data_IF_066991211700
#
_entry.id   IF_066991211700
#
_cell.length_a   1.000
_cell.length_b   1.000
_cell.length_c   1.000
_cell.angle_alpha   90.00
_cell.angle_beta   90.00
_cell.angle_gamma   90.00
#
_symmetry.space_group_name_H-M   'P 1'
#
loop_
_entity.id
_entity.type
_entity.pdbx_description
1 polymer ?
#
# COMPACT_ATOMS: atom_id res chain seq x y z
N UNK A 1 2.38 12.88 -1.54
CA UNK A 1 2.85 11.33 -1.76
C UNK A 1 3.25 10.92 -3.28
N UNK A 2 3.94 11.63 -4.16
CA UNK A 2 4.04 11.29 -5.46
C UNK A 2 4.96 10.56 -5.54
N UNK A 3 5.73 9.81 -5.04
CA UNK A 3 6.81 8.91 -4.58
C UNK A 3 7.68 9.18 -5.63
N UNK A 4 8.10 8.66 -6.62
CA UNK A 4 9.53 8.43 -7.18
C UNK A 4 8.76 9.49 -8.82
N UNK A 5 7.50 9.96 -8.62
CA UNK A 5 6.67 10.67 -9.57
C UNK A 5 6.26 10.02 -10.91
N UNK A 6 6.47 8.71 -10.45
CA UNK A 6 6.02 7.95 -11.85
C UNK A 6 4.47 7.63 -11.94
N UNK A 7 3.60 8.19 -11.39
CA UNK A 7 2.65 8.63 -11.56
C UNK A 7 2.30 9.70 -12.20
N UNK A 8 3.05 10.57 -11.12
CA UNK A 8 2.45 12.56 -12.30
C UNK A 8 2.81 12.38 -13.50
N UNK A 9 4.40 11.38 -14.21
CA UNK A 9 4.76 11.71 -15.39
C UNK A 9 3.61 10.58 -15.79
N UNK A 10 2.82 9.62 -15.84
CA UNK A 10 1.83 8.88 -16.32
C UNK A 10 1.15 10.07 -17.02
N UNK A 11 0.44 10.79 -16.10
CA UNK A 11 -0.51 11.75 -16.12
C UNK A 11 -0.03 12.37 -17.00
N UNK A 12 1.44 13.49 -16.95
CA UNK A 12 1.25 14.54 -17.62
C UNK A 12 1.74 13.76 -18.97
N UNK A 13 2.58 12.47 -19.65
CA UNK A 13 2.76 12.24 -20.60
C UNK A 13 1.04 11.88 -21.94
N UNK A 14 0.41 10.94 -20.68
CA UNK A 14 -1.12 10.98 -21.61
C UNK A 14 -1.91 12.15 -21.59
N UNK A 15 -2.10 12.99 -21.11
CA UNK A 15 -2.82 13.70 -21.29
C UNK A 15 -2.32 15.10 -21.27
N UNK A 16 -0.86 15.52 -21.91
CA UNK A 16 -0.62 16.71 -21.92
C UNK A 16 -0.81 17.99 -21.03
N UNK A 17 -0.66 17.03 -19.59
CA UNK A 17 -0.68 18.15 -18.53
C UNK A 17 0.38 18.76 -17.93
N UNK A 18 0.18 19.96 -17.17
CA UNK A 18 1.41 20.78 -16.05
C UNK A 18 0.56 19.37 -14.91
N UNK A 19 2.00 19.11 -13.93
CA UNK A 19 1.36 18.93 -12.39
C UNK A 19 2.97 19.48 -11.64
N UNK A 20 2.65 19.39 -10.06
CA UNK A 20 3.27 19.19 -9.21
C UNK A 20 3.08 18.12 -8.08
N UNK A 21 3.85 17.59 -8.33
CA UNK A 21 4.17 16.66 -7.14
C UNK A 21 4.85 16.60 -5.77
N UNK A 22 4.16 16.59 -4.44
CA UNK A 22 5.02 16.33 -3.46
C UNK A 22 5.24 14.93 -2.70
N UNK A 23 6.71 14.88 -2.63
CA UNK A 23 6.97 13.66 -1.64
C UNK A 23 8.54 13.95 -1.03
N UNK A 24 8.74 14.20 0.60
CA UNK A 24 9.76 14.32 1.01
C UNK A 24 10.61 13.14 0.43
N UNK A 25 10.43 12.60 -0.30
CA UNK A 25 11.54 10.70 -0.90
C UNK A 25 11.39 10.98 -2.04
N UNK A 26 10.74 12.05 -3.19
CA UNK A 26 11.33 12.07 -4.43
C UNK A 26 12.55 12.24 -5.29
N UNK A 27 12.95 11.51 -5.98
CA UNK A 27 13.99 11.70 -6.23
C UNK A 27 14.40 12.11 -7.98
N UNK A 28 14.47 13.52 -8.18
CA UNK A 28 13.98 14.59 -8.59
C UNK A 28 14.89 13.89 -9.88
N UNK A 29 16.41 13.87 -9.46
CA UNK A 29 17.61 13.33 -10.90
C UNK A 29 16.98 11.83 -11.32
N UNK A 30 16.57 10.84 -11.04
CA UNK A 30 16.03 9.74 -11.49
C UNK A 30 14.90 10.40 -12.15
N UNK A 31 14.06 10.94 -12.80
CA UNK A 31 13.02 11.46 -13.27
C UNK A 31 13.46 11.63 -14.94
N UNK A 32 12.95 10.41 -15.80
CA UNK A 32 13.31 10.46 -17.07
C UNK A 32 12.05 10.72 -18.00
N UNK A 33 11.53 11.86 -18.57
CA UNK A 33 10.37 11.58 -19.20
C UNK A 33 10.37 12.60 -20.49
N UNK A 34 9.84 12.73 -21.41
CA UNK A 34 9.10 13.74 -22.25
C UNK A 34 8.25 14.98 -21.86
N UNK A 35 7.69 14.73 -20.14
CA UNK A 35 7.00 15.46 -20.10
C UNK A 35 7.57 16.48 -19.19
N UNK A 36 8.98 16.06 -18.42
CA UNK A 36 9.76 17.11 -17.21
C UNK A 36 9.64 18.76 -17.37
N UNK A 37 9.35 19.06 -18.22
CA UNK A 37 9.36 20.37 -18.79
C UNK A 37 8.04 20.97 -17.80
N UNK A 38 6.90 19.87 -18.07
CA UNK A 38 5.51 20.45 -17.56
C UNK A 38 5.25 19.25 -16.22
N UNK A 39 6.44 18.93 -15.28
CA UNK A 39 6.20 18.59 -14.05
C UNK A 39 7.28 19.37 -13.44
N UNK A 40 6.80 19.84 -12.23
CA UNK A 40 7.74 20.45 -11.19
C UNK A 40 7.09 19.07 -9.82
N UNK A 41 8.48 18.60 -8.81
CA UNK A 41 8.67 18.14 -7.76
C UNK A 41 9.11 19.51 -6.50
N UNK A 42 8.23 18.82 -5.70
CA UNK A 42 8.63 19.71 -4.19
C UNK A 42 8.99 18.32 -3.04
N UNK A 43 10.22 18.51 -3.00
CA UNK A 43 10.85 17.48 -1.36
C UNK A 43 10.23 17.85 -0.01
N UNK A 44 9.31 17.87 -0.15
CA UNK A 44 8.34 18.20 1.06
C UNK A 44 6.97 17.47 1.27
N UNK A 45 6.59 17.20 2.44
CA UNK A 45 5.25 17.26 2.76
C UNK A 45 4.29 18.64 2.35
N UNK A 46 3.54 17.79 1.62
CA UNK A 46 2.45 18.75 1.69
C UNK A 46 1.52 19.72 2.93
N UNK A 47 1.46 20.84 2.37
CA UNK A 47 0.86 21.69 3.71
C UNK A 47 -0.09 22.71 3.20
N UNK A 48 -0.56 23.31 4.26
CA UNK A 48 -0.81 24.89 3.28
C UNK A 48 -0.45 26.05 3.42
N UNK A 49 1.31 25.71 3.61
CA UNK A 49 2.23 26.28 3.25
C UNK A 49 2.53 26.17 1.34
N UNK A 50 1.42 25.60 0.95
CA UNK A 50 1.43 25.38 -0.56
C UNK A 50 -0.06 25.87 -0.87
N UNK A 51 -0.87 26.41 -0.30
CA UNK A 51 -2.10 26.64 -0.75
C UNK A 51 -2.05 27.66 -2.21
N UNK A 52 -0.83 28.38 -2.35
CA UNK A 52 -1.15 28.95 -3.87
C UNK A 52 -0.63 28.09 -4.88
N UNK A 53 -0.52 27.22 -4.28
CA UNK A 53 -0.33 26.18 -5.63
C UNK A 53 -1.87 25.69 -6.38
N UNK A 54 -2.58 25.89 -6.89
CA UNK A 54 -3.82 25.59 -7.38
C UNK A 54 -3.94 24.44 -8.58
N UNK A 55 -4.65 23.78 -8.67
CA UNK A 55 -4.47 22.42 -9.40
C UNK A 55 -6.47 21.97 -9.52
N UNK A 56 -6.33 22.04 -10.85
CA UNK A 56 -7.59 21.54 -11.77
C UNK A 56 -8.16 20.25 -11.15
N UNK A 57 -7.12 19.28 -10.53
CA UNK A 57 -7.31 17.63 -9.80
C UNK A 57 -6.32 17.78 -9.01
N UNK A 58 -6.90 16.56 -7.74
CA UNK A 58 -5.49 16.63 -7.01
C UNK A 58 -6.01 15.12 -6.46
N UNK A 59 -4.50 14.59 -6.53
CA UNK A 59 -4.54 12.88 -6.55
C UNK A 59 -3.52 12.55 -5.36
N UNK A 60 -4.01 11.79 -4.61
CA UNK A 60 -3.48 11.24 -3.23
C UNK A 60 -3.50 9.50 -3.33
N UNK A 61 -2.23 8.90 -3.97
CA UNK A 61 -2.21 7.37 -3.65
C UNK A 61 -1.14 6.96 -2.81
N UNK A 62 -1.70 5.87 -2.46
CA UNK A 62 -0.86 4.92 -0.70
C UNK A 62 -0.32 6.27 -0.38
N UNK A 63 -0.69 6.73 0.32
CA UNK A 63 -0.18 8.04 1.26
C UNK A 63 -0.80 8.42 2.51
N UNK A 64 -2.32 8.58 2.09
CA UNK A 64 -3.14 9.05 3.67
C UNK A 64 -3.06 8.17 4.37
N UNK A 65 -2.92 6.75 4.16
CA UNK A 65 -2.56 5.94 5.54
C UNK A 65 -1.25 5.99 6.08
N UNK A 66 -0.42 7.14 5.71
CA UNK A 66 0.38 7.41 6.20
C UNK A 66 0.49 8.56 7.33
N UNK A 67 -0.62 9.29 6.95
CA UNK A 67 -0.89 10.35 8.15
C UNK A 67 -1.49 10.20 8.94
N UNK A 68 -0.74 10.81 10.40
CA UNK A 68 -1.18 11.00 11.75
C UNK A 68 -2.67 11.46 11.37
N UNK A 69 -3.18 12.81 11.48
CA UNK A 69 -3.76 13.43 11.76
C UNK A 69 -4.98 13.57 10.11
N UNK A 70 -5.38 12.40 9.70
CA UNK A 70 -6.04 11.96 8.40
C UNK A 70 -7.34 13.61 8.25
N UNK A 71 -7.90 13.84 9.59
CA UNK A 71 -9.03 14.20 9.37
C UNK A 71 -8.48 16.14 9.25
N UNK A 72 -7.52 16.92 9.66
CA UNK A 72 -6.87 17.81 9.79
C UNK A 72 -6.37 18.34 8.04
N UNK A 73 -5.75 16.82 7.94
CA UNK A 73 -5.57 16.90 6.21
C UNK A 73 -6.04 16.95 5.45
N UNK A 74 -7.46 15.98 5.28
CA UNK A 74 -8.25 16.55 4.02
C UNK A 74 -9.19 17.98 4.39
N UNK A 75 -9.73 18.27 5.42
CA UNK A 75 -9.75 19.41 6.25
C UNK A 75 -8.78 20.84 5.47
N UNK A 76 -7.59 20.40 5.24
CA UNK A 76 -6.38 21.53 4.95
C UNK A 76 -6.63 21.58 3.18
N UNK A 77 -6.98 20.24 2.46
CA UNK A 77 -6.62 19.98 1.21
C UNK A 77 -7.84 21.00 0.91
N UNK A 78 -9.34 20.87 1.33
CA UNK A 78 -10.27 21.62 1.13
C UNK A 78 -10.26 23.26 1.43
N UNK A 79 -9.33 23.74 2.08
CA UNK A 79 -9.15 25.11 2.39
C UNK A 79 -8.31 25.68 1.66
N UNK A 80 -6.93 24.73 0.92
CA UNK A 80 -6.48 25.04 -0.27
C UNK A 80 -7.52 25.21 -1.34
N UNK A 81 -8.20 24.39 -1.85
CA UNK A 81 -8.95 24.40 -2.91
C UNK A 81 -9.45 26.00 -2.91
N UNK A 82 -10.25 26.12 -1.38
CA UNK A 82 -10.90 27.39 -1.37
C UNK A 82 -12.15 27.40 -1.91
N UNK A 83 -12.34 28.29 -3.12
CA UNK A 83 -13.53 29.22 -3.61
C UNK A 83 -14.00 27.66 -4.96
N UNK A 84 -13.05 26.79 -5.15
CA UNK A 84 -12.86 25.73 -6.31
C UNK A 84 -13.94 24.71 -6.05
N UNK A 85 -15.24 25.15 -5.87
CA UNK A 85 -16.45 23.97 -5.51
C UNK A 85 -16.63 23.06 -7.16
N UNK A 86 -16.56 21.90 -7.16
CA UNK A 86 -16.54 21.13 -8.03
C UNK A 86 -14.94 20.61 -8.32
N UNK A 87 -13.91 21.20 -7.89
CA UNK A 87 -12.64 20.14 -8.07
C UNK A 87 -12.20 19.43 -7.39
N UNK A 88 -12.00 18.10 -8.77
CA UNK A 88 -12.05 16.70 -8.55
C UNK A 88 -10.59 16.13 -7.46
N UNK A 89 -11.04 15.72 -6.46
CA UNK A 89 -10.31 14.63 -5.97
C UNK A 89 -10.17 13.54 -6.23
N UNK A 90 -8.94 12.65 -5.90
CA UNK A 90 -9.25 11.03 -6.51
C UNK A 90 -8.23 10.52 -4.94
N UNK A 91 -9.25 9.49 -4.03
CA UNK A 91 -7.78 9.12 -3.63
C UNK A 91 -7.66 7.60 -3.51
N UNK A 92 -6.59 6.60 -3.38
CA UNK A 92 -6.70 5.50 -2.88
C UNK A 92 -5.44 4.80 -1.75
N UNK A 93 -6.17 4.12 -1.36
CA UNK A 93 -5.45 3.96 0.16
C UNK A 93 -5.90 2.42 0.38
N UNK A 94 -5.11 1.65 1.10
CA UNK A 94 -5.66 -0.03 1.64
C UNK A 94 -6.56 0.26 2.32
N UNK A 95 -7.04 -0.73 1.78
CA UNK A 95 -8.75 -1.67 2.30
C UNK A 95 -8.64 -2.47 3.29
N UNK A 96 -9.12 -1.70 4.96
CA UNK A 96 -8.70 -2.13 5.39
C UNK A 96 -9.22 -3.74 6.31
N UNK A 97 -10.68 -3.76 5.48
CA UNK A 97 -11.82 -4.56 5.98
C UNK A 97 -11.07 -5.98 5.58
N UNK A 98 -9.61 -6.00 4.15
CA UNK A 98 -9.35 -7.24 3.63
C UNK A 98 -7.99 -7.75 4.40
N UNK A 99 -7.65 -6.56 5.48
CA UNK A 99 -7.04 -7.16 6.69
C UNK A 99 -7.47 -7.70 7.83
N UNK A 100 -8.81 -7.37 7.94
CA UNK A 100 -9.34 -8.24 9.01
C UNK A 100 -9.91 -8.86 8.54
N UNK A 101 -10.70 -9.56 7.68
CA UNK A 101 -11.09 -10.59 7.26
C UNK A 101 -9.61 -12.13 6.70
N UNK A 102 -8.64 -11.46 6.21
CA UNK A 102 -7.80 -12.33 5.64
C UNK A 102 -6.44 -12.45 6.76
N UNK A 103 -7.57 -11.94 7.86
CA UNK A 103 -5.87 -11.78 9.02
C UNK A 103 -4.34 -11.57 8.63
N UNK A 104 -4.50 -10.10 7.64
CA UNK A 104 -3.17 -10.17 7.07
C UNK A 104 -2.55 -8.97 7.62
N UNK A 105 -1.98 -9.61 8.80
CA UNK A 105 -1.17 -8.83 9.84
C UNK A 105 0.11 -8.65 9.48
N UNK A 106 0.64 -8.89 8.00
CA UNK A 106 1.28 -8.16 7.53
C UNK A 106 1.59 -7.47 6.73
N UNK A 107 0.03 -6.20 6.98
CA UNK A 107 -0.45 -5.41 6.33
C UNK A 107 -0.76 -4.20 7.76
N UNK A 108 -0.32 -4.55 8.67
CA UNK A 108 -0.45 -3.55 10.27
C UNK A 108 1.56 -3.74 10.49
N UNK A 109 1.86 -2.51 10.28
CA UNK A 109 3.04 -1.84 10.20
C UNK A 109 3.03 -0.51 11.01
N UNK A 110 3.93 0.53 11.33
CA UNK A 110 4.68 1.51 11.50
C UNK A 110 4.02 2.58 10.85
N UNK A 111 4.59 2.44 9.27
CA UNK A 111 3.90 3.74 8.73
C UNK A 111 2.85 3.67 8.29
N UNK A 112 2.19 2.74 8.81
CA UNK A 112 0.19 2.36 8.42
C UNK A 112 -0.14 3.59 9.84
N UNK A 113 -0.55 4.62 9.88
CA UNK A 113 -1.51 5.01 10.98
C UNK A 113 -2.83 4.98 11.12
N UNK A 114 -3.05 4.62 9.69
CA UNK A 114 -4.60 4.73 9.69
C UNK A 114 -5.24 3.79 8.95
N UNK A 115 -6.08 2.88 9.14
CA UNK A 115 -6.99 2.12 8.54
C UNK A 115 -8.42 2.24 7.88
N UNK A 116 -8.55 1.89 7.15
CA UNK A 116 -9.35 2.81 6.23
C UNK A 116 -10.67 1.61 5.42
N UNK A 117 -11.92 1.74 6.35
CA UNK A 117 -12.65 0.81 5.15
C UNK A 117 -13.75 1.81 4.43
N UNK A 118 -14.52 1.59 3.30
CA UNK A 118 -15.13 2.45 2.79
C UNK A 118 -16.07 3.33 3.11
N UNK A 119 -16.56 2.94 4.02
CA UNK A 119 -17.83 3.65 5.05
C UNK A 119 -16.81 4.89 6.27
N UNK A 120 -15.82 4.34 6.52
CA UNK A 120 -14.62 5.79 7.44
C UNK A 120 -14.26 6.09 6.13
N UNK A 121 -13.44 6.12 4.68
CA UNK A 121 -13.46 7.05 4.02
C UNK A 121 -14.38 8.04 3.42
N UNK A 122 -15.39 7.00 2.98
CA UNK A 122 -16.34 8.65 2.98
C UNK A 122 -16.49 9.05 3.62
N UNK A 123 -17.08 8.60 5.03
CA UNK A 123 -17.10 9.97 6.36
C UNK A 123 -16.67 10.82 6.05
N UNK A 124 -14.75 10.52 6.08
CA UNK A 124 -13.81 11.34 6.67
C UNK A 124 -13.98 12.51 5.39
N UNK A 125 -14.51 12.39 4.38
CA UNK A 125 -14.43 13.44 2.70
C UNK A 125 -15.78 14.18 3.26
N UNK A 126 -16.87 13.33 3.53
CA UNK A 126 -17.93 14.47 3.66
C UNK A 126 -18.15 15.38 5.15
N UNK A 127 -17.34 14.71 6.03
CA UNK A 127 -17.06 15.53 7.36
C UNK A 127 -16.20 17.06 7.04
N UNK A 128 -15.09 16.61 5.91
CA UNK A 128 -14.46 17.49 5.44
C UNK A 128 -14.64 18.64 4.28
N UNK A 129 -16.04 18.59 4.16
CA UNK A 129 -16.39 19.51 2.48
C UNK A 129 -16.18 18.65 1.55
N UNK A 130 -16.18 17.78 1.09
CA UNK A 130 -16.19 16.73 -0.19
C UNK A 130 -17.48 16.57 -0.14
N UNK A 131 -17.92 16.29 -1.76
CA UNK A 131 -19.16 15.29 -1.68
C UNK A 131 -18.37 14.10 -2.77
N UNK A 132 -18.91 12.83 -1.96
CA UNK A 132 -18.35 11.56 -2.04
C UNK A 132 -19.03 11.17 -4.23
N UNK A 133 -18.05 10.82 -4.93
CA UNK A 133 -18.83 10.37 -6.23
C UNK A 133 -18.91 9.03 -6.66
N UNK A 134 -18.22 8.70 -6.06
CA UNK A 134 -18.00 7.23 -6.49
C UNK A 134 -17.12 6.66 -5.40
N UNK A 135 -16.74 5.33 -4.99
CA UNK A 135 -16.33 4.13 -3.90
C UNK A 135 -15.98 3.20 -4.34
N UNK A 136 -14.76 2.64 -5.03
CA UNK A 136 -15.28 1.03 -5.53
C UNK A 136 -14.06 0.72 -4.87
N UNK A 137 -13.69 -0.75 -4.64
CA UNK A 137 -12.52 -1.25 -4.91
C UNK A 137 -11.85 -2.33 -5.57
N UNK A 138 -10.14 -1.94 -5.71
CA UNK A 138 -9.79 -1.82 -6.75
C UNK A 138 -8.39 -3.23 -6.89
N UNK A 139 -8.32 -3.95 -7.62
CA UNK A 139 -6.49 -4.26 -7.70
C UNK A 139 -6.56 -5.42 -6.54
N UNK A 140 -7.86 -6.54 -7.25
CA UNK A 140 -8.49 -7.64 -6.67
C UNK A 140 -8.98 -7.14 -4.47
N UNK A 141 -9.41 -6.67 -4.68
CA UNK A 141 -9.63 -5.89 -3.43
C UNK A 141 -8.98 -5.30 -2.37
N UNK A 142 -7.33 -5.04 -2.55
CA UNK A 142 -6.52 -4.66 -1.99
C UNK A 142 -6.54 -3.42 -1.48
N UNK A 143 -7.18 -2.64 -2.57
CA UNK A 143 -7.77 -0.85 -2.32
C UNK A 143 -8.82 -0.27 -2.54
N UNK A 144 -9.32 0.18 -1.71
CA UNK A 144 -9.97 1.45 -2.14
C UNK A 144 -10.11 2.64 -2.75
N UNK A 145 -10.70 2.83 -3.65
CA UNK A 145 -10.65 4.52 -4.28
C UNK A 145 -11.75 5.00 -4.06
N UNK A 146 -11.45 6.29 -3.99
CA UNK A 146 -12.43 6.85 -3.74
C UNK A 146 -12.44 8.66 -4.77
N UNK A 147 -13.31 8.76 -5.29
CA UNK A 147 -13.82 9.97 -6.72
C UNK A 147 -13.93 11.25 -5.36
N UNK A 148 -14.25 12.02 -5.27
CA UNK A 148 -15.04 13.10 -4.54
C UNK A 148 -15.06 14.37 -5.19
N UNK A 149 -15.72 15.33 -4.96
CA UNK A 149 -15.50 16.96 -5.24
C UNK A 149 -15.60 18.07 -4.28
N UNK A 150 -14.71 18.73 -4.30
CA UNK A 150 -14.96 20.18 -3.20
C UNK A 150 -16.46 20.46 -3.44
N UNK A 151 -17.14 20.49 -1.90
CA UNK A 151 -18.31 21.37 -2.41
C UNK A 151 -18.72 22.33 -0.91
N UNK A 152 -19.89 23.04 -0.98
CA UNK A 152 -20.14 23.75 -0.22
C UNK A 152 -20.93 23.19 0.74
N UNK A 153 -21.37 21.97 0.60
CA UNK A 153 -22.24 21.43 1.15
C UNK A 153 -21.40 20.63 2.22
N UNK A 154 -22.13 20.74 3.70
CA UNK A 154 -21.43 20.28 4.17
C UNK A 154 -22.56 18.92 4.93
N UNK A 155 -21.90 17.76 5.00
CA UNK A 155 -23.14 16.52 5.89
C UNK A 155 -24.29 16.11 5.01
N UNK A 156 -24.86 16.93 4.07
CA UNK A 156 -26.16 15.76 3.49
C UNK A 156 -26.22 14.99 2.61
N UNK A 157 -25.37 14.37 2.25
CA UNK A 157 -24.94 13.46 1.12
C UNK A 157 -25.56 12.10 1.97
N UNK A 158 -26.81 11.33 1.10
CA UNK A 158 -27.00 10.11 1.59
C UNK A 158 -25.67 9.42 1.41
N UNK A 159 -25.45 8.16 2.25
CA UNK A 159 -24.52 7.12 2.05
C UNK A 159 -24.29 6.57 0.50
N UNK A 160 -22.66 6.25 0.10
CA UNK A 160 -22.95 5.50 -0.71
C UNK A 160 -23.61 3.99 -0.17
N UNK A 161 -24.01 2.54 -1.33
CA UNK A 161 -24.43 1.40 -0.80
C UNK A 161 -23.16 0.60 -0.54
N UNK A 162 -22.30 1.12 -0.82
CA UNK A 162 -20.85 0.39 -0.38
C UNK A 162 -20.28 0.72 1.39
N UNK A 163 -20.76 1.65 1.86
CA UNK A 163 -20.51 2.27 3.11
C UNK A 163 -21.47 1.58 4.14
N UNK A 164 -22.47 0.95 3.90
CA UNK A 164 -22.94 0.05 4.64
C UNK A 164 -22.25 -0.94 5.14
N UNK A 165 -21.29 -1.15 6.16
CA UNK A 165 -20.36 -2.17 6.07
C UNK A 165 -20.19 -2.43 7.90
N UNK A 166 -20.95 -1.60 8.71
CA UNK A 166 -20.64 -1.48 10.21
C UNK A 166 -20.92 -2.59 11.19
N UNK A 167 -21.95 -3.24 10.86
CA UNK A 167 -22.20 -4.60 11.24
C UNK A 167 -21.36 -5.70 11.20
N UNK A 168 -20.84 -5.81 9.29
CA UNK A 168 -19.56 -6.90 8.93
C UNK A 168 -18.68 -6.24 9.83
N UNK A 169 -18.32 -5.12 9.95
CA UNK A 169 -16.47 -4.26 10.41
C UNK A 169 -16.88 -4.84 11.56
N UNK A 170 -18.01 -4.83 12.54
CA UNK A 170 -18.07 -5.15 13.97
C UNK A 170 -17.97 -6.34 14.16
N UNK A 171 -18.41 -7.18 13.78
CA UNK A 171 -18.37 -8.52 13.12
C UNK A 171 -16.76 -9.75 13.43
N UNK A 172 -16.00 -8.96 12.47
CA UNK A 172 -14.90 -8.96 11.57
C UNK A 172 -13.78 -8.56 12.41
N UNK A 173 -13.77 -7.54 13.50
CA UNK A 173 -13.08 -6.41 14.51
C UNK A 173 -13.42 -7.64 16.06
N UNK A 174 -14.80 -8.21 16.46
CA UNK A 174 -14.93 -8.87 17.39
C UNK A 174 -14.18 -10.53 17.48
N UNK A 175 -14.17 -11.16 15.97
CA UNK A 175 -13.40 -12.05 16.28
C UNK A 175 -11.92 -12.03 15.49
N UNK A 176 -11.56 -10.84 14.94
CA UNK A 176 -10.19 -10.87 14.90
C UNK A 176 -9.18 -11.28 15.64
N UNK A 177 -9.12 -11.67 16.57
CA UNK A 177 -8.39 -11.77 17.66
C UNK A 177 -7.86 -13.22 17.34
N UNK A 178 -9.04 -14.32 17.71
CA UNK A 178 -9.02 -15.41 17.89
C UNK A 178 -8.66 -16.05 16.38
N UNK A 179 -9.34 -15.89 15.36
CA UNK A 179 -8.83 -16.16 14.02
C UNK A 179 -7.30 -15.46 13.87
N UNK A 180 -6.90 -14.63 14.07
CA UNK A 180 -5.53 -14.35 14.14
C UNK A 180 -4.32 -15.02 14.57
N UNK A 181 -4.72 -15.75 16.44
CA UNK A 181 -3.88 -16.57 16.87
C UNK A 181 -4.58 -17.90 16.44
N UNK A 182 -5.50 -18.24 15.61
CA UNK A 182 -5.85 -19.39 14.85
C UNK A 182 -3.84 -19.37 13.25
N UNK A 183 -4.14 -18.46 12.48
CA UNK A 183 -3.47 -18.10 11.50
C UNK A 183 -2.20 -18.20 11.79
N UNK A 184 -1.41 -17.19 12.96
CA UNK A 184 -0.58 -17.50 13.31
C UNK A 184 0.01 -19.11 14.09
N UNK A 185 -0.75 -19.38 14.53
CA UNK A 185 -0.45 -20.88 14.94
C UNK A 185 -0.08 -22.14 13.64
N UNK A 186 -1.00 -21.75 12.39
CA UNK A 186 -1.07 -22.55 11.27
C UNK A 186 0.56 -22.39 10.50
N UNK A 187 0.88 -20.74 10.60
CA UNK A 187 2.72 -20.00 10.21
C UNK A 187 3.33 -20.49 10.70
N UNK A 188 3.49 -20.90 12.28
CA UNK A 188 4.34 -21.33 13.18
C UNK A 188 4.57 -23.01 12.56
N UNK A 189 3.54 -23.35 13.10
CA UNK A 189 3.85 -25.19 12.64
C UNK A 189 4.05 -25.25 11.20
N UNK A 190 4.02 -24.16 10.03
CA UNK A 190 4.65 -24.86 8.89
C UNK A 190 6.05 -24.26 8.65
N UNK A 191 6.40 -23.28 9.27
CA UNK A 191 7.48 -22.64 9.32
C UNK A 191 8.69 -23.78 10.38
N UNK A 192 7.95 -24.40 11.44
CA UNK A 192 8.63 -25.42 11.92
C UNK A 192 9.29 -26.41 11.17
N UNK A 193 7.68 -26.82 10.40
CA UNK A 193 7.85 -28.15 9.84
C UNK A 193 8.70 -27.99 8.36
N UNK A 194 9.00 -26.78 7.98
CA UNK A 194 10.00 -26.78 7.24
C UNK A 194 11.55 -26.53 7.83
N UNK A 195 12.01 -26.08 8.81
CA UNK A 195 13.01 -25.92 9.61
C UNK A 195 13.38 -27.70 10.01
N UNK A 196 12.62 -28.38 10.43
CA UNK A 196 12.44 -29.71 11.09
C UNK A 196 12.67 -30.86 9.74
N UNK A 197 12.55 -30.38 8.72
CA UNK A 197 12.83 -31.06 7.36
C UNK A 197 14.18 -30.68 6.51
N UNK A 198 14.97 -29.95 7.30
CA UNK A 198 16.10 -29.09 6.73
C UNK A 198 15.59 -28.69 4.92
N UNK A 199 14.21 -28.08 4.97
CA UNK A 199 13.93 -28.00 3.74
C UNK A 199 14.50 -25.93 4.11
N UNK A 200 14.73 -25.25 2.91
CA UNK A 200 14.95 -23.89 2.59
C UNK A 200 13.74 -23.53 2.37
N UNK A 201 13.73 -22.28 3.08
CA UNK A 201 12.38 -21.56 2.49
C UNK A 201 13.11 -19.74 2.31
N UNK A 202 12.17 -18.86 1.14
CA UNK A 202 12.88 -17.76 1.43
C UNK A 202 11.63 -16.70 0.99
N UNK A 203 11.23 -15.42 1.36
CA UNK A 203 10.31 -14.38 1.32
C UNK A 203 10.84 -13.81 -0.18
N UNK A 204 10.02 -13.89 -1.36
CA UNK A 204 9.90 -13.09 -2.21
C UNK A 204 9.02 -11.69 -1.90
N UNK A 205 9.71 -10.14 -2.23
CA UNK A 205 9.00 -9.05 -1.86
C UNK A 205 9.75 -8.57 -0.11
N UNK A 206 11.62 -8.46 -0.74
CA UNK A 206 11.50 -7.89 0.91
C UNK A 206 11.38 -6.34 1.03
N UNK A 207 10.41 -5.78 1.70
CA UNK A 207 9.33 -4.99 1.83
C UNK A 207 8.75 -4.68 3.51
N UNK A 208 8.03 -3.74 3.57
CA UNK A 208 7.38 -2.97 4.90
C UNK A 208 6.76 -5.08 5.42
N UNK A 209 6.04 -5.60 4.46
CA UNK A 209 5.06 -6.85 5.16
C UNK A 209 6.02 -7.43 5.19
N UNK A 210 7.31 -7.87 4.71
CA UNK A 210 8.24 -9.29 5.11
C UNK A 210 9.23 -8.63 6.13
N UNK A 211 9.05 -7.15 6.93
CA UNK A 211 9.35 -7.16 8.42
C UNK A 211 8.59 -7.31 9.05
N UNK A 212 6.94 -6.87 8.90
CA UNK A 212 5.97 -7.38 9.78
C UNK A 212 5.57 -8.52 9.91
N UNK A 213 6.04 -9.44 9.14
CA UNK A 213 6.06 -11.19 8.80
C UNK A 213 7.06 -11.76 9.91
N UNK A 214 8.40 -10.69 9.82
CA UNK A 214 9.49 -11.63 10.81
C UNK A 214 9.22 -10.60 12.03
N UNK A 215 8.94 -9.95 12.61
CA UNK A 215 7.99 -9.21 13.47
C UNK A 215 7.44 -9.93 14.25
N UNK A 216 6.47 -10.53 13.46
CA UNK A 216 5.39 -11.07 14.16
C UNK A 216 5.39 -12.66 13.87
N UNK A 217 6.12 -12.90 13.69
CA UNK A 217 6.45 -14.87 13.94
C UNK A 217 7.77 -14.93 14.45
N UNK A 218 8.52 -15.47 15.33
CA UNK A 218 9.72 -15.58 15.66
C UNK A 218 9.93 -17.20 14.87
N UNK A 219 9.12 -17.56 14.72
CA UNK A 219 9.48 -18.86 13.43
C UNK A 219 10.02 -18.42 12.07
N UNK A 220 9.92 -17.39 11.42
CA UNK A 220 10.19 -16.43 10.39
C UNK A 220 11.79 -16.63 10.57
N UNK A 221 12.47 -16.65 11.41
CA UNK A 221 13.98 -16.73 11.57
C UNK A 221 14.46 -18.05 10.75
N UNK A 222 13.78 -19.15 10.57
CA UNK A 222 14.22 -20.41 9.53
C UNK A 222 13.83 -19.99 7.84
N UNK A 223 13.62 -18.31 7.79
CA UNK A 223 13.58 -17.81 6.29
C UNK A 223 15.18 -17.53 6.73
N UNK A 224 16.29 -17.60 5.59
CA UNK A 224 16.96 -17.10 5.80
C UNK A 224 17.61 -15.92 4.52
N UNK A 225 16.43 -15.86 3.48
CA UNK A 225 16.91 -14.98 2.88
C UNK A 225 15.39 -14.29 1.98
N UNK A 226 15.50 -12.82 2.20
CA UNK A 226 14.43 -12.38 0.99
C UNK A 226 14.95 -12.24 -0.53
N UNK A 227 13.98 -12.12 -1.49
CA UNK A 227 14.45 -11.99 -3.18
C UNK A 227 13.55 -10.45 -3.22
N UNK A 228 14.03 -10.13 -3.91
CA UNK A 228 13.88 -8.44 -4.26
C UNK A 228 14.17 -8.45 -5.84
N UNK A 229 13.54 -7.72 -6.59
CA UNK A 229 14.16 -7.65 -7.91
C UNK A 229 14.64 -5.97 -7.47
N UNK A 230 14.19 -5.26 -6.74
CA UNK A 230 14.59 -3.75 -6.69
C UNK A 230 15.74 -3.87 -7.10
N UNK A 231 16.93 -3.23 -7.48
CA UNK A 231 18.64 -3.78 -7.18
C UNK A 231 18.98 -2.71 -6.54
N UNK A 232 17.85 -1.56 -6.07
CA UNK A 232 18.34 -1.20 -4.71
C UNK A 232 18.75 -1.40 -3.25
N UNK A 233 17.70 -2.26 -2.97
CA UNK A 233 17.26 -3.29 -2.17
C UNK A 233 18.50 -4.47 -1.69
N UNK A 234 19.40 -4.91 -3.33
CA UNK A 234 20.16 -5.98 -3.17
C UNK A 234 21.07 -5.71 -2.63
N UNK A 235 21.99 -6.55 -1.63
CA UNK A 235 23.06 -6.50 -1.08
C UNK A 235 22.73 -5.87 0.84
N UNK A 236 21.62 -5.17 0.70
CA UNK A 236 20.88 -4.89 1.91
C UNK A 236 20.30 -5.88 2.62
N UNK A 237 19.84 -5.69 3.93
CA UNK A 237 19.08 -6.64 5.02
C UNK A 237 17.68 -6.01 5.15
N UNK A 238 16.65 -5.95 5.66
CA UNK A 238 15.48 -6.11 6.01
C UNK A 238 15.87 -5.61 7.75
N UNK A 239 15.02 -4.13 7.97
CA UNK A 239 15.30 -3.95 9.30
C UNK A 239 14.74 -4.68 10.51
N UNK A 240 15.39 -4.60 11.22
CA UNK A 240 14.59 -5.68 13.06
C UNK A 240 15.31 -6.71 12.80
N UNK A 241 15.10 -7.48 11.50
CA UNK A 241 15.46 -9.10 11.55
C UNK A 241 16.85 -9.27 11.10
N UNK A 242 17.61 -8.53 10.45
CA UNK A 242 19.28 -8.77 9.64
C UNK A 242 18.73 -9.83 8.50
N UNK A 243 17.79 -10.08 7.93
CA UNK A 243 17.78 -11.01 6.98
C UNK A 243 18.31 -10.15 5.17
N UNK A 244 19.20 -11.02 4.79
CA UNK A 244 19.84 -10.49 3.53
C UNK A 244 18.95 -10.43 2.22
N UNK A 245 18.70 -9.20 1.96
CA UNK A 245 18.35 -8.95 0.47
C UNK A 245 18.97 -9.55 -0.57
N UNK A 246 18.35 -10.44 -1.75
CA UNK A 246 19.51 -10.80 -2.52
C UNK A 246 18.53 -10.77 -3.64
N UNK A 247 19.20 -10.98 -5.16
CA UNK A 247 18.53 -10.90 -6.50
C UNK A 247 17.83 -12.20 -6.84
N UNK A 248 16.65 -12.15 -7.62
CA UNK A 248 16.22 -14.04 -7.52
C UNK A 248 17.23 -14.98 -8.78
N UNK A 249 18.31 -14.40 -9.27
CA UNK A 249 19.06 -14.93 -9.73
C UNK A 249 19.87 -15.86 -8.78
N UNK A 250 19.99 -15.48 -7.38
CA UNK A 250 20.00 -16.55 -6.49
C UNK A 250 19.72 -17.95 -5.86
N UNK A 251 18.65 -17.93 -6.48
CA UNK A 251 17.87 -18.90 -6.07
C UNK A 251 18.44 -20.00 -6.76
N UNK A 252 19.36 -19.98 -8.31
CA UNK A 252 20.34 -20.88 -8.94
C UNK A 252 20.41 -21.70 -7.99
N UNK A 253 21.24 -21.27 -7.11
CA UNK A 253 22.55 -21.80 -6.29
C UNK A 253 21.42 -22.24 -4.94
N UNK A 254 20.59 -21.54 -4.33
CA UNK A 254 19.81 -21.83 -3.42
C UNK A 254 19.05 -23.00 -3.19
N UNK A 255 18.01 -22.88 -4.28
CA UNK A 255 17.44 -23.65 -4.79
C UNK A 255 16.07 -24.17 -3.28
N UNK A 256 15.71 -22.82 -3.36
CA UNK A 256 14.28 -22.58 -2.03
C UNK A 256 13.16 -24.60 -2.29
N UNK A 257 12.76 -24.76 -1.20
CA UNK A 257 11.56 -25.72 -1.32
C UNK A 257 10.41 -24.88 -1.14
N UNK A 258 10.34 -24.03 -0.31
CA UNK A 258 9.70 -22.94 -0.29
C UNK A 258 9.61 -21.61 -0.59
N UNK A 259 8.92 -21.18 -1.50
CA UNK A 259 8.60 -19.25 -1.65
C UNK A 259 7.27 -18.26 -0.56
N UNK A 260 7.71 -17.85 0.15
CA UNK A 260 6.40 -17.13 0.74
C UNK A 260 6.25 -15.95 0.01
N UNK A 261 5.43 -15.48 -0.79
CA UNK A 261 5.15 -14.40 -1.05
C UNK A 261 4.40 -13.33 -0.59
N UNK A 262 5.06 -12.55 -0.66
CA UNK A 262 4.61 -11.10 0.66
C UNK A 262 3.06 -10.34 -0.37
N UNK A 263 2.74 -10.29 -1.45
CA UNK A 263 1.92 -9.96 -2.29
C UNK A 263 1.09 -10.72 -3.44
N UNK A 264 -0.23 -11.34 -3.11
CA UNK A 264 -0.59 -12.65 -3.86
C UNK A 264 -0.91 -11.98 -5.45
N UNK A 265 -1.20 -10.98 -5.49
CA UNK A 265 -1.21 -10.08 -6.89
C UNK A 265 0.05 -10.47 -7.59
N UNK A 266 1.15 -10.64 -7.22
CA UNK A 266 2.58 -11.18 -7.80
C UNK A 266 2.69 -12.39 -8.48
N UNK A 267 1.69 -13.10 -7.73
CA UNK A 267 1.93 -14.84 -7.37
C UNK A 267 2.51 -15.52 -8.70
N UNK A 268 1.29 -14.83 -9.95
CA UNK A 268 1.97 -15.39 -11.04
C UNK A 268 2.78 -15.03 -11.76
N UNK A 269 2.79 -14.07 -11.61
CA UNK A 269 4.37 -13.25 -12.23
C UNK A 269 5.42 -13.59 -11.33
N UNK A 270 5.52 -13.97 -9.94
CA UNK A 270 6.75 -14.57 -9.60
C UNK A 270 7.13 -16.33 -9.94
N UNK A 271 5.65 -17.11 -9.98
CA UNK A 271 5.97 -18.11 -10.34
C UNK A 271 6.15 -18.71 -11.66
N UNK A 272 6.14 -17.36 -12.65
CA UNK A 272 7.06 -17.52 -13.72
C UNK A 272 8.05 -17.43 -13.89
N UNK A 273 8.86 -16.28 -12.92
CA UNK A 273 9.60 -15.91 -12.62
C UNK A 273 10.72 -17.39 -12.02
N UNK A 274 10.46 -18.20 -11.26
CA UNK A 274 10.71 -19.29 -10.79
C UNK A 274 10.80 -20.14 -11.76
N UNK A 275 9.53 -20.59 -12.48
CA UNK A 275 9.87 -20.94 -13.98
C UNK A 275 11.33 -20.75 -14.69
N UNK A 276 11.13 -19.84 -15.30
CA UNK A 276 12.67 -19.63 -16.01
C UNK A 276 13.81 -19.63 -15.31
N UNK A 277 13.74 -19.62 -14.40
CA UNK A 277 15.33 -20.19 -13.02
C UNK A 277 14.75 -21.84 -13.30
N UNK A 278 14.23 -22.95 -13.65
CA UNK A 278 14.25 -23.72 -13.93
C UNK A 278 13.54 -24.39 -12.40
N UNK A 279 13.01 -23.62 -11.44
CA UNK A 279 12.50 -23.76 -9.98
C UNK A 279 10.78 -23.76 -10.26
N UNK A 280 10.69 -25.27 -9.14
CA UNK A 280 9.46 -25.29 -8.95
C UNK A 280 9.34 -25.32 -7.10
N UNK A 281 9.46 -24.71 -6.82
CA UNK A 281 9.43 -24.83 -4.80
C UNK A 281 8.11 -24.69 -5.33
N UNK A 282 7.30 -25.19 -3.67
CA UNK A 282 6.07 -24.68 -3.07
C UNK A 282 5.97 -23.24 -3.11
N UNK A 283 4.75 -23.01 -3.73
CA UNK A 283 4.08 -21.16 -3.04
C UNK A 283 3.52 -21.31 -2.57
N UNK A 284 3.71 -20.19 -1.45
CA UNK A 284 2.48 -19.53 -0.30
C UNK A 284 2.28 -18.14 -0.83
N UNK A 285 1.20 -17.68 -0.71
CA UNK A 285 1.00 -16.73 -0.41
C UNK A 285 0.35 -16.14 1.24
N UNK A 286 0.66 -14.89 1.44
CA UNK A 286 0.27 -14.30 3.14
C UNK A 286 -1.08 -14.10 2.70
#
# INVERSE_FOLDING_TARGET
>A
GCGKGEFLQLLCELGNNRGIGFDPGVQVDRIQSPAATRMRFITDFYSEKYADHQADFLVCKMTLEHIHNTGEFIAALRRAIGERVDTPVFFQVPEATRILRGCAFEDIYYEHCSYFSPGSLARLFRASGFEVLNLSTEYDGQYLTLEARATSATGSQQPLPQEADIELLTTLVRSFPQRLAAKRREWASRLQDIAGKDRKAVIWGAASKAVALLATLPEARFIRYGIDINPHKQGHFLPGSGLPVVEPGFLLEYRPDLVVIMNPIYRKEIQRDLWRLGLTPEIVTL
#
